data_IF_036167100993
#
_entry.id   IF_036167100993
#
_cell.length_a   1.000
_cell.length_b   1.000
_cell.length_c   1.000
_cell.angle_alpha   90.00
_cell.angle_beta   90.00
_cell.angle_gamma   90.00
#
_symmetry.space_group_name_H-M   'P 1'
#
loop_
_entity.id
_entity.type
_entity.pdbx_description
1 polymer ?
#
# COMPACT_ATOMS: atom_id res chain seq x y z
N UNK A 1 4.21 -10.68 -2.36
CA UNK A 1 3.36 -11.27 -3.30
C UNK A 1 3.48 -12.17 -4.56
N UNK A 2 2.76 -13.11 -5.35
CA UNK A 2 2.90 -13.11 -6.77
C UNK A 2 1.76 -13.14 -7.22
N UNK A 3 2.12 -12.59 -8.66
CA UNK A 3 0.28 -12.30 -9.06
C UNK A 3 0.76 -13.22 -9.97
N UNK A 4 1.23 -14.76 -10.52
CA UNK A 4 0.97 -15.72 -11.39
C UNK A 4 -0.04 -16.67 -11.00
N UNK A 5 -0.20 -16.52 -9.93
CA UNK A 5 -0.98 -17.66 -9.29
C UNK A 5 -2.42 -17.44 -9.39
N UNK A 6 -3.07 -16.29 -9.92
CA UNK A 6 -3.88 -15.21 -10.33
C UNK A 6 -4.52 -15.90 -11.60
N UNK A 7 -3.59 -16.43 -12.38
CA UNK A 7 -3.99 -17.16 -13.92
C UNK A 7 -4.95 -18.39 -13.71
N UNK A 8 -4.46 -19.01 -12.84
CA UNK A 8 -5.39 -20.39 -12.42
C UNK A 8 -6.84 -19.70 -11.67
N UNK A 9 -6.52 -18.83 -10.84
CA UNK A 9 -7.81 -18.47 -10.04
C UNK A 9 -8.84 -17.64 -11.13
N UNK A 10 -8.61 -17.14 -12.05
CA UNK A 10 -9.55 -16.68 -13.15
C UNK A 10 -9.39 -17.22 -14.26
N UNK A 11 -8.76 -18.46 -14.30
CA UNK A 11 -9.10 -19.07 -15.78
C UNK A 11 -8.13 -18.64 -16.77
N UNK A 12 -7.36 -17.66 -16.90
CA UNK A 12 -6.38 -16.81 -17.46
C UNK A 12 -5.27 -17.82 -18.20
N UNK A 13 -5.27 -19.04 -18.56
CA UNK A 13 -4.17 -19.52 -18.16
C UNK A 13 -2.91 -19.45 -19.34
N UNK A 14 -3.46 -18.57 -20.71
CA UNK A 14 -2.44 -18.96 -22.13
C UNK A 14 -2.26 -17.17 -22.12
N UNK A 15 -2.52 -16.19 -20.90
CA UNK A 15 -2.45 -14.59 -21.48
C UNK A 15 -0.44 -14.86 -21.24
N UNK A 16 -0.03 -13.98 -21.95
CA UNK A 16 1.62 -13.38 -22.03
C UNK A 16 2.10 -12.55 -21.04
N UNK A 17 0.95 -12.03 -20.06
CA UNK A 17 1.32 -10.93 -19.24
C UNK A 17 0.09 -10.87 -18.06
N UNK A 18 0.67 -11.12 -16.75
CA UNK A 18 -0.27 -10.47 -15.86
C UNK A 18 0.71 -9.93 -14.56
N UNK A 19 0.34 -9.12 -14.32
CA UNK A 19 0.62 -7.77 -13.24
C UNK A 19 -0.37 -7.62 -12.16
N UNK A 20 -0.09 -7.58 -11.07
CA UNK A 20 -0.71 -6.60 -9.48
C UNK A 20 0.14 -6.18 -8.85
N UNK A 21 -0.06 -5.08 -9.48
CA UNK A 21 1.04 -3.73 -8.35
C UNK A 21 -0.29 -3.10 -7.18
N UNK A 22 1.07 -1.85 -6.53
CA UNK A 22 -0.03 -1.19 -5.94
C UNK A 22 0.29 0.40 -6.48
N UNK A 23 -0.53 1.34 -6.06
CA UNK A 23 -0.18 2.80 -6.37
C UNK A 23 0.62 3.17 -5.51
N UNK A 24 1.02 4.43 -5.88
CA UNK A 24 1.90 5.25 -4.64
C UNK A 24 2.02 6.48 -5.48
N UNK A 25 1.76 7.88 -4.66
CA UNK A 25 1.89 9.27 -5.13
C UNK A 25 3.60 9.01 -5.55
N UNK A 26 3.96 9.82 -6.45
CA UNK A 26 5.43 10.07 -6.86
C UNK A 26 6.73 10.34 -5.53
N UNK A 27 7.44 9.51 -5.97
CA UNK A 27 8.60 9.87 -5.24
C UNK A 27 8.17 9.04 -3.53
N UNK A 28 7.26 8.65 -3.37
CA UNK A 28 7.41 7.36 -2.30
C UNK A 28 7.88 6.53 -2.60
N UNK A 29 8.39 5.83 -3.41
CA UNK A 29 9.33 4.51 -3.49
C UNK A 29 10.60 5.50 -3.23
N UNK A 30 10.96 6.27 -3.79
CA UNK A 30 12.53 6.69 -4.11
C UNK A 30 13.01 6.93 -2.22
N UNK A 31 11.89 7.60 -1.89
CA UNK A 31 12.06 7.85 -0.14
C UNK A 31 12.44 6.86 0.19
N UNK A 32 11.22 5.82 0.79
CA UNK A 32 11.37 4.73 1.25
C UNK A 32 12.54 3.53 0.96
N UNK A 33 12.81 3.52 -0.35
CA UNK A 33 14.05 2.67 -0.53
C UNK A 33 15.39 3.37 0.42
N UNK A 34 15.22 4.80 0.98
CA UNK A 34 16.64 4.60 2.02
C UNK A 34 16.35 4.05 2.94
N UNK A 35 15.13 3.84 3.67
CA UNK A 35 14.58 2.93 4.73
C UNK A 35 15.10 1.47 4.55
N UNK A 36 14.87 0.88 3.61
CA UNK A 36 15.18 -0.49 2.98
C UNK A 36 16.52 -0.68 2.95
N UNK A 37 17.89 -0.36 2.45
CA UNK A 37 18.34 0.11 2.13
C UNK A 37 19.73 0.51 3.26
N UNK A 38 19.13 1.40 4.52
CA UNK A 38 19.32 0.81 5.88
C UNK A 38 19.14 -0.02 6.89
N UNK A 39 18.24 -1.11 6.38
CA UNK A 39 17.85 -1.83 7.12
C UNK A 39 16.73 -1.40 8.38
N UNK A 40 16.30 -0.24 8.37
CA UNK A 40 15.37 0.13 9.22
C UNK A 40 14.21 -0.55 9.07
N UNK A 41 13.44 -1.29 7.81
CA UNK A 41 12.04 -2.09 8.12
C UNK A 41 12.45 -3.29 8.44
N UNK A 42 13.97 -3.63 8.98
CA UNK A 42 13.93 -5.38 9.76
C UNK A 42 13.07 -5.42 11.13
N UNK A 43 12.22 -6.39 10.77
CA UNK A 43 11.81 -6.52 12.25
C UNK A 43 12.20 -8.18 13.05
N UNK A 44 13.48 -8.50 12.57
CA UNK A 44 14.50 -9.82 12.79
C UNK A 44 15.19 -9.97 14.16
N UNK A 45 15.49 -8.75 14.51
CA UNK A 45 17.11 -8.37 15.96
C UNK A 45 16.20 -7.14 16.26
N UNK A 46 16.33 -6.96 17.46
CA UNK A 46 16.10 -6.33 18.70
C UNK A 46 17.01 -5.42 18.68
N UNK A 47 16.81 -3.69 19.18
CA UNK A 47 18.20 -3.16 19.48
C UNK A 47 18.14 -2.35 20.85
N UNK A 48 19.10 -2.83 20.87
CA UNK A 48 19.80 -2.69 22.72
C UNK A 48 19.27 -1.08 22.84
N UNK A 49 19.37 -1.20 24.10
CA UNK A 49 18.21 0.08 24.65
C UNK A 49 18.07 1.35 24.06
N UNK A 50 17.29 0.43 23.55
CA UNK A 50 16.14 1.60 22.32
C UNK A 50 14.91 2.78 23.26
N UNK A 51 15.01 2.69 24.08
CA UNK A 51 14.02 3.31 24.58
C UNK A 51 14.52 4.74 25.35
N UNK A 52 16.29 4.76 25.31
CA UNK A 52 17.08 5.87 25.26
C UNK A 52 17.34 6.46 24.32
N UNK A 53 18.04 6.07 23.19
CA UNK A 53 18.47 6.26 21.85
C UNK A 53 17.87 7.69 21.31
N UNK A 54 18.28 8.23 21.02
CA UNK A 54 17.02 9.33 19.94
C UNK A 54 17.14 8.49 18.24
N UNK A 55 16.41 9.26 17.84
CA UNK A 55 15.83 8.77 16.36
C UNK A 55 17.02 8.90 15.53
N UNK A 56 18.09 10.04 15.48
CA UNK A 56 19.20 10.41 15.50
C UNK A 56 20.36 9.35 15.36
N UNK A 57 20.26 8.99 16.79
CA UNK A 57 21.18 7.58 17.27
C UNK A 57 20.83 6.78 16.05
N UNK A 58 19.57 6.29 16.23
CA UNK A 58 18.65 4.89 15.16
C UNK A 58 19.24 5.32 13.95
N UNK A 59 18.98 6.36 13.62
CA UNK A 59 19.64 6.02 12.11
C UNK A 59 21.11 6.15 11.92
N UNK A 60 21.75 7.00 12.88
CA UNK A 60 23.67 6.59 12.73
C UNK A 60 23.70 5.13 13.08
N UNK A 61 23.18 4.48 13.96
CA UNK A 61 23.46 3.21 14.13
C UNK A 61 23.68 2.25 13.15
N UNK A 62 23.18 2.27 12.05
CA UNK A 62 22.97 1.76 10.33
C UNK A 62 24.30 2.32 9.51
N UNK A 63 24.90 3.44 10.28
CA UNK A 63 26.34 3.33 9.35
C UNK A 63 27.83 3.39 10.01
N UNK A 64 28.67 3.76 9.14
CA UNK A 64 29.92 3.78 10.12
C UNK A 64 30.31 4.33 10.80
N UNK A 65 30.64 4.24 11.96
CA UNK A 65 30.81 5.31 13.50
C UNK A 65 31.88 6.21 13.12
N UNK A 66 31.46 7.77 13.03
CA UNK A 66 32.35 8.90 13.02
C UNK A 66 31.95 10.09 13.42
N UNK A 67 32.48 10.66 14.86
CA UNK A 67 31.63 11.13 15.37
C UNK A 67 31.60 12.78 14.67
N UNK A 68 32.68 13.17 13.82
CA UNK A 68 32.91 14.95 13.44
C UNK A 68 31.61 14.36 12.21
N UNK A 69 31.34 13.59 12.04
CA UNK A 69 30.86 13.61 10.48
C UNK A 69 29.00 13.79 10.64
N UNK A 70 28.18 14.94 10.21
CA UNK A 70 27.18 15.00 10.89
C UNK A 70 25.87 13.57 9.88
N UNK A 71 24.98 13.42 10.61
CA UNK A 71 24.78 11.88 10.16
C UNK A 71 23.78 11.82 8.91
N UNK A 72 23.61 13.52 8.80
CA UNK A 72 22.59 13.39 7.23
C UNK A 72 24.05 13.15 6.21
N UNK A 73 25.37 13.93 6.33
CA UNK A 73 26.15 13.65 5.49
C UNK A 73 26.18 12.37 5.33
N UNK A 74 26.49 11.52 6.24
CA UNK A 74 26.84 10.14 6.22
C UNK A 74 25.52 9.35 5.65
N UNK A 75 24.55 9.42 6.00
CA UNK A 75 23.30 9.21 4.80
C UNK A 75 23.50 9.22 3.63
N UNK A 76 24.14 10.48 3.24
CA UNK A 76 23.81 11.02 1.69
C UNK A 76 25.05 9.94 1.18
N UNK A 77 26.34 9.94 1.81
CA UNK A 77 27.21 9.02 1.13
C UNK A 77 26.97 7.45 1.35
N UNK A 78 26.04 6.82 2.68
CA UNK A 78 25.80 5.63 1.91
C UNK A 78 24.59 5.34 1.56
N UNK A 79 23.52 6.28 0.95
CA UNK A 79 22.54 5.98 -0.01
C UNK A 79 22.55 7.30 -0.43
N UNK A 80 22.89 6.67 -2.06
CA UNK A 80 23.33 8.18 -2.81
C UNK A 80 21.67 8.92 -3.43
N UNK A 81 20.37 7.99 -2.86
CA UNK A 81 19.18 8.55 -3.47
C UNK A 81 18.58 9.32 -2.43
N UNK A 82 19.33 9.44 -1.19
CA UNK A 82 19.02 10.20 0.10
C UNK A 82 20.11 11.54 -0.23
N UNK A 83 20.77 11.87 -1.28
CA UNK A 83 21.39 13.01 -1.76
C UNK A 83 20.31 14.02 -2.82
N UNK A 84 19.05 12.97 -3.22
CA UNK A 84 18.24 14.15 -3.98
C UNK A 84 17.10 14.99 -2.81
N UNK A 85 18.21 16.45 -3.33
CA UNK A 85 17.00 17.65 -2.25
C UNK A 85 15.60 17.47 -1.76
N UNK A 86 14.69 16.84 -2.40
CA UNK A 86 13.26 16.45 -2.18
C UNK A 86 13.53 15.19 -1.34
N UNK A 87 14.03 14.08 -1.74
CA UNK A 87 13.83 13.15 -0.59
C UNK A 87 14.55 13.34 0.75
N UNK A 88 15.56 14.26 1.19
CA UNK A 88 16.40 14.74 2.23
C UNK A 88 15.45 15.16 2.56
N UNK A 89 14.78 16.43 2.07
CA UNK A 89 13.28 17.04 2.99
C UNK A 89 12.37 16.20 3.51
N UNK A 90 12.28 15.31 2.54
CA UNK A 90 11.37 14.17 3.17
C UNK A 90 11.53 13.91 4.46
N UNK A 91 13.03 13.17 4.31
CA UNK A 91 13.64 12.69 5.87
C UNK A 91 13.76 13.41 6.91
N UNK A 92 14.07 14.50 6.42
CA UNK A 92 14.02 15.94 7.41
C UNK A 92 12.63 15.94 8.22
N UNK A 93 11.99 16.13 6.96
CA UNK A 93 10.15 16.48 7.89
C UNK A 93 9.62 15.58 8.40
N UNK A 94 9.67 14.28 8.25
CA UNK A 94 9.54 13.01 9.15
C UNK A 94 10.25 13.19 10.32
N UNK A 95 11.18 13.58 10.57
CA UNK A 95 12.23 13.78 11.97
C UNK A 95 13.25 12.80 12.36
N UNK A 96 13.61 12.01 11.18
CA UNK A 96 14.59 10.67 11.52
C UNK A 96 15.69 11.25 12.22
N UNK A 97 16.29 12.37 11.93
CA UNK A 97 17.27 13.31 12.37
C UNK A 97 17.32 14.11 13.66
N UNK A 98 15.93 13.78 14.45
CA UNK A 98 15.81 14.37 15.58
C UNK A 98 16.37 14.03 17.01
N UNK A 99 17.00 14.82 17.92
CA UNK A 99 17.45 14.51 19.09
C UNK A 99 16.33 13.75 20.08
N UNK A 100 15.02 13.42 19.98
CA UNK A 100 13.95 12.95 20.74
C UNK A 100 14.03 11.57 20.70
N UNK A 101 14.05 11.06 22.02
CA UNK A 101 14.55 9.92 22.41
C UNK A 101 13.06 8.77 21.93
N UNK A 102 13.22 7.94 21.71
CA UNK A 102 12.57 6.59 20.92
C UNK A 102 11.62 6.39 21.95
N UNK A 103 12.19 5.99 23.46
CA UNK A 103 11.23 5.63 24.33
C UNK A 103 10.54 4.21 23.89
N UNK A 104 10.54 3.46 23.12
CA UNK A 104 10.15 1.99 22.99
C UNK A 104 11.38 0.91 23.52
N UNK A 105 10.75 0.11 24.67
CA UNK A 105 12.12 -0.85 25.05
C UNK A 105 12.17 -2.22 24.25
N UNK A 106 13.31 -2.80 23.93
CA UNK A 106 14.18 -3.41 23.06
C UNK A 106 13.46 -3.91 21.42
N UNK A 107 12.83 -2.41 21.22
CA UNK A 107 12.71 -2.59 20.25
C UNK A 107 13.26 -3.27 18.87
N UNK A 108 12.25 -3.46 17.73
CA UNK A 108 12.85 -4.04 16.06
C UNK A 108 13.32 -2.50 15.65
N UNK A 109 14.01 -2.43 14.89
CA UNK A 109 14.27 -1.18 13.77
C UNK A 109 12.60 -0.96 13.18
N UNK A 110 12.22 -1.87 12.73
CA UNK A 110 10.57 -1.57 12.16
C UNK A 110 9.68 -1.35 13.09
N UNK A 111 9.48 -1.73 14.17
CA UNK A 111 8.51 -1.05 15.34
C UNK A 111 9.15 0.23 15.76
N UNK A 112 10.48 0.58 15.95
CA UNK A 112 11.30 2.06 15.87
C UNK A 112 10.24 2.79 14.66
N UNK A 113 10.81 2.43 13.79
CA UNK A 113 10.30 3.43 12.37
C UNK A 113 8.70 3.51 12.00
N UNK A 114 7.71 2.59 12.54
CA UNK A 114 6.68 2.13 12.93
C UNK A 114 6.54 3.37 13.68
N UNK A 115 6.55 3.24 14.86
CA UNK A 115 6.03 4.83 15.70
C UNK A 115 6.41 6.01 15.40
N UNK A 116 7.57 5.97 14.58
CA UNK A 116 7.49 7.55 13.96
C UNK A 116 6.72 8.21 12.57
N UNK A 117 6.54 6.95 11.76
CA UNK A 117 5.28 7.23 10.76
C UNK A 117 4.12 7.20 11.31
N UNK A 118 3.55 6.63 12.45
CA UNK A 118 2.36 6.53 13.00
C UNK A 118 2.15 8.25 13.51
N UNK A 119 3.08 8.27 14.16
CA UNK A 119 3.27 9.95 14.61
C UNK A 119 2.82 11.13 13.90
N UNK A 120 3.53 10.87 12.69
CA UNK A 120 3.75 11.85 11.50
C UNK A 120 2.79 11.78 10.19
N UNK A 121 2.52 10.64 10.03
CA UNK A 121 1.31 9.96 8.91
C UNK A 121 0.01 9.88 9.38
N UNK A 122 -0.39 10.28 10.64
CA UNK A 122 -2.08 10.31 11.37
C UNK A 122 -2.26 11.39 10.20
N UNK A 123 -3.53 11.01 9.47
CA UNK A 123 -4.39 11.86 9.36
C UNK A 123 -5.46 13.02 10.65
N UNK A 124 -5.37 14.12 10.18
CA UNK A 124 -6.06 15.34 10.54
C UNK A 124 -7.25 14.75 10.73
N UNK A 125 -8.17 15.50 11.83
CA UNK A 125 -9.54 15.17 12.00
C UNK A 125 -10.72 15.35 10.14
N UNK A 126 -10.22 16.26 9.67
CA UNK A 126 -10.99 16.59 8.01
C UNK A 126 -10.33 15.89 6.89
N UNK A 127 -9.15 15.51 7.12
CA UNK A 127 -8.58 14.62 6.38
C UNK A 127 -9.09 13.50 4.89
N UNK A 128 -8.91 13.87 4.29
CA UNK A 128 -9.85 12.61 3.46
C UNK A 128 -8.58 11.36 2.64
N UNK A 129 -8.96 10.25 3.08
CA UNK A 129 -8.42 9.35 1.94
C UNK A 129 -9.03 9.20 0.68
N UNK A 130 -8.08 8.67 0.00
CA UNK A 130 -8.63 7.93 -1.70
C UNK A 130 -7.85 6.81 -1.55
N UNK A 131 -9.03 5.63 -2.41
CA UNK A 131 -8.97 4.53 -2.47
C UNK A 131 -9.36 4.78 -4.01
N UNK A 132 -8.01 3.91 -5.03
CA UNK A 132 -8.01 3.46 -6.28
C UNK A 132 -8.17 2.04 -6.84
N UNK A 133 -8.74 1.93 -7.75
CA UNK A 133 -8.29 0.34 -8.26
C UNK A 133 -8.36 0.34 -9.72
N UNK A 134 -7.86 -0.30 -10.30
CA UNK A 134 -7.79 0.06 -11.75
C UNK A 134 -7.49 -1.47 -12.67
N UNK A 135 -8.57 -1.88 -13.19
CA UNK A 135 -8.19 -3.47 -13.98
C UNK A 135 -8.25 -3.04 -15.70
N UNK A 136 -7.21 -3.11 -16.22
CA UNK A 136 -7.02 -3.06 -17.35
C UNK A 136 -6.39 -4.57 -18.09
N UNK A 137 -7.53 -4.82 -19.24
CA UNK A 137 -7.69 -6.11 -20.04
C UNK A 137 -7.32 -6.03 -21.51
N UNK A 138 -6.43 -6.05 -22.33
CA UNK A 138 -5.72 -5.93 -23.62
C UNK A 138 -6.28 -7.48 -24.32
N UNK A 139 -7.21 -7.31 -24.83
CA UNK A 139 -7.57 -8.80 -25.99
C UNK A 139 -7.74 -8.67 -26.95
N UNK A 140 -7.78 -9.63 -27.84
CA UNK A 140 -8.22 -9.53 -29.39
C UNK A 140 -9.29 -10.04 -29.80
N UNK A 141 -10.16 -9.35 -30.27
CA UNK A 141 -12.01 -10.18 -30.94
C UNK A 141 -11.57 -9.81 -32.08
N UNK A 142 -11.76 -10.99 -32.95
CA UNK A 142 -11.80 -11.28 -34.26
C UNK A 142 -10.27 -10.40 -34.86
N UNK A 143 -10.10 -9.79 -35.96
CA UNK A 143 -9.13 -9.12 -35.70
C UNK A 143 -8.54 -7.82 -35.33
N UNK A 144 -9.36 -7.49 -34.31
CA UNK A 144 -9.85 -6.14 -34.12
C UNK A 144 -8.14 -6.34 -32.74
N UNK A 145 -7.55 -5.59 -31.86
CA UNK A 145 -6.97 -5.37 -31.11
C UNK A 145 -7.67 -4.45 -29.98
N UNK A 146 -8.02 -4.89 -28.58
CA UNK A 146 -8.84 -4.06 -27.57
C UNK A 146 -8.40 -4.06 -26.93
N UNK A 147 -8.83 -3.03 -25.91
CA UNK A 147 -8.31 -2.74 -24.49
C UNK A 147 -9.45 -2.34 -23.73
N UNK A 148 -10.07 -2.93 -22.54
CA UNK A 148 -11.29 -2.35 -21.44
C UNK A 148 -10.40 -2.06 -20.15
N UNK A 149 -10.81 -1.16 -19.83
CA UNK A 149 -10.36 -0.65 -18.31
C UNK A 149 -11.51 -0.07 -17.56
N UNK A 150 -11.54 -0.65 -16.65
CA UNK A 150 -12.41 -1.06 -15.31
C UNK A 150 -11.55 -0.36 -13.99
N UNK A 151 -12.43 0.81 -13.93
CA UNK A 151 -11.65 1.72 -12.76
C UNK A 151 -12.58 2.14 -11.73
N UNK A 152 -12.15 2.27 -10.12
CA UNK A 152 -13.18 2.72 -9.23
C UNK A 152 -12.16 3.48 -8.45
N UNK A 153 -12.99 4.50 -7.58
CA UNK A 153 -12.44 5.71 -7.03
C UNK A 153 -13.22 6.07 -5.87
N UNK A 154 -13.00 5.82 -4.89
CA UNK A 154 -13.61 5.99 -3.61
C UNK A 154 -13.06 7.19 -2.49
N UNK A 155 -13.46 8.37 -1.82
CA UNK A 155 -13.05 9.15 -1.52
C UNK A 155 -13.72 8.73 0.08
N UNK A 156 -12.94 8.74 0.87
CA UNK A 156 -13.34 8.95 2.31
C UNK A 156 -14.26 9.98 2.78
N UNK A 157 -15.14 10.21 4.11
CA UNK A 157 -15.25 11.29 4.14
C UNK A 157 -14.64 12.28 5.16
N UNK A 158 -14.16 11.65 6.10
CA UNK A 158 -12.99 12.22 7.19
C UNK A 158 -11.86 10.88 7.83
N UNK A 159 -11.16 11.38 8.65
CA UNK A 159 -10.42 10.26 9.51
C UNK A 159 -11.05 8.72 10.12
N UNK A 160 -12.30 9.25 10.70
CA UNK A 160 -13.16 8.31 11.73
C UNK A 160 -13.88 7.38 10.24
N UNK A 161 -13.68 7.66 9.08
CA UNK A 161 -15.00 7.07 8.03
C UNK A 161 -14.02 7.35 6.75
N UNK A 162 -12.95 6.30 6.40
CA UNK A 162 -11.67 6.13 5.51
C UNK A 162 -12.67 5.26 4.40
N UNK A 163 -12.58 5.76 2.81
CA UNK A 163 -12.73 4.71 1.56
C UNK A 163 -12.10 3.45 1.83
N UNK A 164 -11.00 3.06 2.79
CA UNK A 164 -10.30 1.94 2.99
C UNK A 164 -11.20 1.17 4.23
N UNK A 165 -11.93 1.97 4.92
CA UNK A 165 -13.06 1.14 5.93
C UNK A 165 -14.18 0.85 5.42
N UNK A 166 -14.78 2.03 4.70
CA UNK A 166 -16.08 1.52 3.93
C UNK A 166 -15.83 -0.05 2.70
N UNK A 167 -14.61 0.43 2.11
CA UNK A 167 -14.85 -0.80 0.54
C UNK A 167 -14.27 -1.91 1.19
N UNK A 168 -13.62 -2.26 2.47
CA UNK A 168 -13.44 -3.42 3.00
C UNK A 168 -14.35 -3.81 3.81
N UNK A 169 -15.06 -3.03 4.54
CA UNK A 169 -15.96 -3.15 5.69
C UNK A 169 -17.60 -3.86 4.56
N UNK A 170 -17.78 -3.06 3.82
CA UNK A 170 -19.06 -3.30 3.32
C UNK A 170 -19.05 -4.65 2.48
N UNK A 171 -18.23 -4.73 1.98
CA UNK A 171 -18.34 -6.24 1.04
C UNK A 171 -18.25 -7.04 2.00
N UNK A 172 -17.42 -6.96 3.17
CA UNK A 172 -17.73 -8.62 4.49
C UNK A 172 -19.22 -8.16 4.67
N UNK A 173 -20.16 -7.18 5.39
CA UNK A 173 -21.32 -6.62 5.90
C UNK A 173 -22.22 -7.27 5.10
N UNK A 174 -22.44 -7.21 3.44
CA UNK A 174 -22.99 -7.33 2.42
C UNK A 174 -23.04 -9.10 2.29
N UNK A 175 -22.09 -9.79 2.10
CA UNK A 175 -21.82 -10.40 2.26
C UNK A 175 -22.12 -11.60 3.23
N UNK A 176 -21.69 -11.08 4.51
CA UNK A 176 -22.67 -11.95 5.83
C UNK A 176 -24.06 -11.98 6.19
N UNK A 177 -24.55 -11.18 5.63
CA UNK A 177 -26.13 -10.32 5.14
C UNK A 177 -26.47 -11.44 4.09
N UNK A 178 -26.09 -11.27 2.52
CA UNK A 178 -26.61 -12.09 1.91
C UNK A 178 -26.38 -13.94 2.50
N UNK A 179 -25.46 -14.45 3.36
CA UNK A 179 -25.40 -15.66 3.95
C UNK A 179 -26.74 -16.16 4.74
N UNK A 180 -26.82 -14.73 5.51
CA UNK A 180 -27.84 -15.04 6.49
C UNK A 180 -29.23 -14.91 6.40
N UNK A 181 -29.19 -14.40 5.12
CA UNK A 181 -30.88 -14.22 4.34
C UNK A 181 -31.03 -15.30 3.40
N UNK A 182 -29.83 -16.09 3.27
CA UNK A 182 -29.94 -17.61 2.28
C UNK A 182 -30.40 -17.01 0.63
N UNK A 183 -29.44 -15.70 0.47
CA UNK A 183 -29.16 -16.00 -0.66
C UNK A 183 -28.16 -16.40 -1.53
N UNK A 184 -27.04 -16.07 -0.60
CA UNK A 184 -25.83 -16.81 -1.03
C UNK A 184 -26.25 -18.53 -0.10
N UNK A 185 -25.90 -19.80 -0.95
CA UNK A 185 -26.15 -20.85 -0.44
C UNK A 185 -25.31 -21.49 -0.51
N UNK A 186 -24.37 -21.48 -0.81
CA UNK A 186 -22.56 -22.10 -1.12
C UNK A 186 -22.35 -22.11 0.42
N UNK A 187 -22.07 -23.85 0.53
CA UNK A 187 -21.39 -24.29 1.59
C UNK A 187 -19.56 -24.68 1.38
N UNK A 188 -19.02 -24.51 2.32
CA UNK A 188 -17.15 -24.76 2.64
C UNK A 188 -16.75 -23.47 2.39
N UNK A 189 -15.28 -23.84 1.90
CA UNK A 189 -14.28 -22.68 1.70
C UNK A 189 -14.53 -22.26 0.37
N UNK A 190 -15.18 -20.91 0.32
CA UNK A 190 -14.83 -20.16 -1.06
C UNK A 190 -14.30 -19.10 -1.22
N UNK A 191 -14.25 -18.61 -2.59
CA UNK A 191 -13.56 -17.22 -3.02
C UNK A 191 -14.63 -16.72 -4.09
N UNK A 192 -14.57 -15.55 -3.53
CA UNK A 192 -15.60 -14.29 -4.07
C UNK A 192 -15.68 -14.40 -6.07
N UNK A 193 -15.29 -15.32 -6.69
CA UNK A 193 -14.95 -15.36 -7.67
C UNK A 193 -15.81 -15.86 -8.80
N UNK A 194 -17.59 -16.72 -7.85
CA UNK A 194 -18.29 -16.81 -8.51
C UNK A 194 -19.36 -15.79 -8.61
N UNK A 195 -20.03 -16.42 -9.89
CA UNK A 195 -21.51 -14.81 -10.03
C UNK A 195 -22.39 -15.27 -9.08
N UNK A 196 -22.74 -15.85 -8.88
CA UNK A 196 -23.89 -16.28 -7.93
C UNK A 196 -23.09 -15.24 -6.22
N UNK A 197 -22.16 -15.06 -6.00
CA UNK A 197 -21.72 -14.58 -5.02
C UNK A 197 -21.16 -12.78 -5.15
N UNK A 198 -20.22 -12.42 -6.56
CA UNK A 198 -19.83 -11.33 -6.46
C UNK A 198 -21.36 -10.10 -7.13
N UNK A 199 -22.22 -10.86 -8.00
CA UNK A 199 -23.05 -9.97 -8.95
C UNK A 199 -23.82 -9.13 -7.36
N UNK A 200 -24.37 -10.39 -6.82
CA UNK A 200 -25.43 -9.29 -6.12
C UNK A 200 -24.70 -8.61 -4.73
N UNK A 201 -23.40 -8.91 -4.51
CA UNK A 201 -22.20 -7.96 -3.58
C UNK A 201 -22.32 -6.81 -4.41
N UNK A 202 -21.62 -6.70 -5.49
CA UNK A 202 -21.86 -5.63 -6.40
C UNK A 202 -22.69 -4.77 -6.48
N UNK A 203 -24.00 -5.38 -6.77
CA UNK A 203 -24.83 -4.72 -7.09
C UNK A 203 -25.62 -3.91 -5.75
N UNK A 204 -25.21 -4.50 -4.64
CA UNK A 204 -25.29 -4.20 -3.43
C UNK A 204 -24.51 -2.62 -3.33
N UNK A 205 -23.23 -3.04 -3.49
CA UNK A 205 -22.12 -2.08 -3.23
C UNK A 205 -22.21 -0.70 -4.31
N UNK A 206 -22.78 -0.84 -5.26
CA UNK A 206 -23.73 0.55 -5.86
C UNK A 206 -24.17 1.77 -5.35
N UNK A 207 -25.26 1.04 -4.20
CA UNK A 207 -26.31 1.85 -3.36
C UNK A 207 -25.33 2.89 -2.51
N UNK A 208 -24.16 2.04 -1.82
CA UNK A 208 -23.05 2.77 -1.24
C UNK A 208 -22.05 3.75 -1.98
N UNK A 209 -22.19 3.95 -3.33
CA UNK A 209 -21.63 4.77 -3.97
C UNK A 209 -20.03 3.83 -4.41
N UNK A 210 -20.02 2.53 -4.22
CA UNK A 210 -18.76 1.90 -4.23
C UNK A 210 -18.84 1.20 -6.10
N UNK A 211 -18.94 1.72 -7.49
CA UNK A 211 -18.92 0.96 -8.24
C UNK A 211 -17.78 1.40 -9.16
N UNK A 212 -17.24 0.36 -10.11
CA UNK A 212 -16.56 0.43 -11.00
C UNK A 212 -17.42 1.29 -12.48
N UNK A 213 -16.28 2.05 -13.08
CA UNK A 213 -16.44 2.41 -14.49
C UNK A 213 -15.81 1.24 -15.40
N UNK A 214 -16.16 1.28 -16.68
CA UNK A 214 -15.70 0.74 -17.60
C UNK A 214 -15.49 1.21 -19.22
N UNK A 215 -14.67 1.11 -19.74
CA UNK A 215 -14.24 1.95 -20.97
C UNK A 215 -13.73 0.82 -21.75
N UNK A 216 -13.92 0.77 -23.00
CA UNK A 216 -13.55 0.26 -24.05
C UNK A 216 -12.76 1.33 -25.03
N UNK A 217 -11.14 0.27 -25.52
CA UNK A 217 -10.60 1.50 -26.44
C UNK A 217 -10.35 0.59 -27.47
N UNK A 218 -9.47 1.18 -28.65
CA UNK A 218 -9.29 0.17 -29.58
C UNK A 218 -8.21 0.48 -29.68
N UNK A 219 -6.63 -0.86 -29.87
CA UNK A 219 -5.66 -0.44 -29.62
C UNK A 219 -4.17 -1.01 -30.54
N UNK A 220 -3.76 0.27 -31.42
CA UNK A 220 -3.07 -0.11 -32.65
C UNK A 220 -1.78 -0.85 -32.32
N UNK A 221 -1.17 -1.97 -33.29
CA UNK A 221 -0.71 -2.46 -32.80
C UNK A 221 0.76 -1.74 -32.82
N UNK A 222 1.40 -1.57 -31.82
CA UNK A 222 3.14 -1.35 -31.85
C UNK A 222 3.57 -2.08 -31.23
#
# INVERSE_FOLDING_TARGET
RDSLKYREIYGLKDIPSMYRGTIRRPGFAKAWDVFVKLGATDDTYRMEDSENMTYRDFINSFMQYEPNVPVEIKLQEYCQKASDPVVLEKLKWLGIFDKRKIGLKNATPAQILQKLLEEKWAMDPDDKDLLIMQHEFKYRLGNENKMIVSAMAVTGENRDKTAMARTVGLPLGIATKLLATGKIKKTGIHRPIDKDMYEPILKELESFGVSFEEKEYMIDQS
#
